data_IF_704429172853
#
_entry.id   IF_704429172853
#
_cell.length_a   1.000
_cell.length_b   1.000
_cell.length_c   1.000
_cell.angle_alpha   90.00
_cell.angle_beta   90.00
_cell.angle_gamma   90.00
#
_symmetry.space_group_name_H-M   'P 1'
#
loop_
_entity.id
_entity.type
_entity.pdbx_description
1 polymer ?
#
# COMPACT_ATOMS: atom_id res chain seq x y z
N UNK A 1 3.27 -39.82 -27.57
CA UNK A 1 2.39 -39.29 -28.09
C UNK A 1 2.24 -37.91 -27.30
N UNK A 2 2.52 -36.95 -27.31
CA UNK A 2 2.11 -35.65 -26.98
C UNK A 2 0.51 -34.62 -26.95
N UNK A 3 0.29 -34.94 -25.58
CA UNK A 3 -0.86 -33.95 -25.13
C UNK A 3 -0.59 -32.73 -24.36
N UNK A 4 0.01 -31.67 -24.74
CA UNK A 4 0.04 -30.50 -24.35
C UNK A 4 -1.24 -29.98 -24.06
N UNK A 5 -1.97 -29.39 -22.48
CA UNK A 5 -2.77 -29.03 -22.66
C UNK A 5 -2.37 -27.47 -22.01
N UNK A 6 -3.03 -26.36 -23.48
CA UNK A 6 -3.05 -24.82 -23.30
C UNK A 6 -3.90 -24.65 -22.66
N UNK A 7 -3.27 -23.50 -21.81
CA UNK A 7 -3.47 -22.40 -21.44
C UNK A 7 -4.20 -21.73 -22.20
N UNK A 8 -5.63 -20.67 -22.27
CA UNK A 8 -5.88 -19.72 -22.64
C UNK A 8 -5.28 -18.52 -22.43
N UNK A 9 -4.88 -17.65 -22.82
CA UNK A 9 -4.60 -16.15 -23.42
C UNK A 9 -5.64 -15.27 -23.15
N UNK A 10 -5.96 -14.06 -22.64
CA UNK A 10 -6.37 -12.81 -23.02
C UNK A 10 -7.59 -12.56 -23.14
N UNK A 11 -8.00 -11.86 -21.77
CA UNK A 11 -9.21 -11.03 -22.58
C UNK A 11 -8.94 -9.28 -21.96
N UNK A 12 -8.33 -8.07 -22.01
CA UNK A 12 -8.36 -7.02 -21.20
C UNK A 12 -9.71 -6.68 -21.82
N UNK A 13 -10.55 -6.86 -20.92
CA UNK A 13 -12.17 -5.57 -20.87
C UNK A 13 -11.85 -4.42 -21.08
N UNK A 14 -11.78 -3.58 -22.02
CA UNK A 14 -11.86 -2.33 -22.48
C UNK A 14 -12.90 -1.98 -21.51
N UNK A 15 -12.29 -1.17 -20.55
CA UNK A 15 -13.23 -0.04 -19.98
C UNK A 15 -14.19 1.14 -21.13
N UNK A 16 -14.97 1.11 -21.19
CA UNK A 16 -16.25 1.85 -22.04
C UNK A 16 -16.08 3.12 -21.13
N UNK A 17 -15.60 4.30 -21.33
CA UNK A 17 -15.93 5.13 -20.36
C UNK A 17 -17.30 6.34 -21.49
N UNK A 18 -18.25 6.40 -21.69
CA UNK A 18 -18.92 6.81 -22.21
C UNK A 18 -19.05 7.82 -21.57
N UNK A 19 -18.21 9.06 -21.26
CA UNK A 19 -18.29 10.49 -20.73
C UNK A 19 -19.68 11.76 -21.84
N UNK A 20 -20.44 11.70 -21.87
CA UNK A 20 -21.39 12.69 -22.29
C UNK A 20 -20.72 13.99 -21.97
N UNK A 21 -20.69 14.68 -23.07
CA UNK A 21 -19.88 15.87 -22.53
C UNK A 21 -20.63 17.31 -23.37
N UNK A 22 -21.46 17.22 -22.14
CA UNK A 22 -22.58 18.66 -22.28
C UNK A 22 -21.88 20.11 -23.28
N UNK A 23 -21.57 20.09 -23.97
CA UNK A 23 -21.40 21.49 -24.26
C UNK A 23 -22.43 22.57 -23.84
N UNK A 24 -21.76 23.22 -23.48
CA UNK A 24 -22.52 24.59 -22.98
C UNK A 24 -21.77 26.08 -22.95
N UNK A 25 -21.40 26.52 -23.73
CA UNK A 25 -20.31 27.97 -24.05
C UNK A 25 -21.55 29.07 -22.96
N UNK A 26 -20.83 29.45 -22.04
CA UNK A 26 -20.99 30.89 -21.32
C UNK A 26 -19.98 31.11 -21.02
N UNK A 27 -19.62 32.34 -22.14
CA UNK A 27 -18.59 33.42 -21.81
C UNK A 27 -19.05 34.49 -20.70
N UNK A 28 -18.30 34.57 -19.74
CA UNK A 28 -18.32 35.72 -19.14
C UNK A 28 -16.80 36.34 -18.85
N UNK A 29 -16.04 36.99 -19.78
CA UNK A 29 -15.14 37.92 -19.26
C UNK A 29 -15.05 38.05 -18.34
N UNK A 30 -14.33 38.17 -17.17
CA UNK A 30 -13.75 39.32 -16.43
C UNK A 30 -12.22 39.57 -16.78
N UNK A 31 -12.12 40.55 -17.21
CA UNK A 31 -10.86 41.04 -17.47
C UNK A 31 -10.10 41.84 -16.18
N UNK A 32 -10.03 41.56 -15.12
CA UNK A 32 -9.57 42.14 -14.13
C UNK A 32 -8.06 42.75 -14.28
N UNK A 33 -8.01 43.77 -14.86
CA UNK A 33 -6.69 44.53 -15.04
C UNK A 33 -6.11 44.86 -14.17
N UNK A 34 -5.30 44.47 -12.98
CA UNK A 34 -4.14 44.47 -12.33
C UNK A 34 -3.43 44.92 -13.03
N UNK A 35 -3.18 46.45 -12.69
CA UNK A 35 -1.81 47.03 -13.05
C UNK A 35 -0.71 46.76 -12.14
N UNK A 36 0.25 45.70 -12.59
CA UNK A 36 1.89 44.93 -11.68
C UNK A 36 2.62 46.81 -12.00
N UNK A 37 2.42 47.28 -10.85
CA UNK A 37 3.87 48.24 -10.74
C UNK A 37 4.93 47.57 -10.96
N UNK A 38 5.56 47.31 -11.74
CA UNK A 38 6.87 46.91 -11.87
C UNK A 38 8.04 46.96 -11.51
N UNK A 39 8.18 46.73 -9.98
CA UNK A 39 9.47 47.22 -9.10
C UNK A 39 10.85 46.88 -10.18
N UNK A 40 11.53 47.77 -10.79
CA UNK A 40 13.05 46.76 -11.26
C UNK A 40 13.47 46.53 -10.15
N UNK A 41 14.05 45.75 -9.17
CA UNK A 41 14.42 45.60 -8.27
C UNK A 41 14.57 44.18 -8.22
N UNK A 42 13.08 43.01 -8.97
CA UNK A 42 12.76 42.36 -8.93
C UNK A 42 13.11 41.46 -10.03
N UNK A 43 14.32 41.68 -11.05
CA UNK A 43 14.58 41.26 -12.21
C UNK A 43 16.01 40.50 -11.88
N UNK A 44 16.73 41.16 -10.87
CA UNK A 44 18.06 40.23 -10.45
C UNK A 44 18.18 39.11 -9.37
N UNK A 45 16.46 38.18 -9.22
CA UNK A 45 16.40 37.45 -8.83
C UNK A 45 16.58 36.04 -9.18
N UNK A 46 16.50 36.05 -10.63
CA UNK A 46 16.51 34.58 -12.09
C UNK A 46 17.61 33.90 -11.50
N UNK A 47 18.74 34.01 -11.21
CA UNK A 47 20.16 33.35 -11.35
C UNK A 47 19.76 32.67 -9.83
N UNK A 48 18.73 31.87 -9.71
CA UNK A 48 18.55 30.23 -9.21
C UNK A 48 19.33 29.29 -9.89
N UNK A 49 21.12 29.31 -9.56
CA UNK A 49 21.65 28.13 -10.29
C UNK A 49 20.81 27.16 -10.30
N UNK A 50 20.96 26.17 -11.45
CA UNK A 50 20.19 24.88 -11.59
C UNK A 50 21.65 23.90 -10.56
N UNK A 51 21.08 23.55 -9.24
CA UNK A 51 21.32 22.80 -8.67
C UNK A 51 21.71 21.88 -9.07
N UNK A 52 22.66 21.08 -9.91
CA UNK A 52 22.50 19.99 -10.05
C UNK A 52 22.70 18.95 -8.80
N UNK A 53 21.19 18.47 -8.20
CA UNK A 53 21.07 17.73 -7.16
C UNK A 53 20.86 16.42 -7.60
N UNK A 54 22.88 16.01 -8.33
CA UNK A 54 23.10 14.65 -7.83
C UNK A 54 22.74 13.69 -7.19
N UNK A 55 21.95 12.99 -7.39
CA UNK A 55 21.56 11.96 -6.38
C UNK A 55 22.84 11.46 -5.85
N UNK A 56 23.68 12.07 -5.11
CA UNK A 56 24.64 11.25 -4.77
C UNK A 56 24.28 10.32 -3.25
N UNK A 57 24.36 8.79 -3.51
CA UNK A 57 24.07 8.14 -2.68
C UNK A 57 24.99 8.46 -0.91
N UNK A 58 24.46 9.01 -0.08
CA UNK A 58 25.17 9.35 1.04
C UNK A 58 25.48 8.10 1.80
N UNK A 59 27.02 7.80 2.18
CA UNK A 59 27.49 5.82 2.46
C UNK A 59 26.42 6.14 3.80
N UNK A 60 25.92 5.41 4.17
CA UNK A 60 25.02 4.98 5.83
C UNK A 60 26.09 5.17 7.01
N UNK A 61 27.38 5.23 6.70
CA UNK A 61 28.19 5.89 7.70
C UNK A 61 28.52 7.42 8.15
N UNK A 62 28.11 8.73 6.82
CA UNK A 62 28.31 9.82 6.96
C UNK A 62 27.09 10.49 7.37
N UNK A 63 25.99 9.64 7.07
CA UNK A 63 25.17 10.47 7.35
C UNK A 63 24.40 10.24 9.23
N UNK A 64 24.49 11.45 9.64
CA UNK A 64 23.52 10.97 11.61
C UNK A 64 22.24 10.60 11.29
N UNK A 65 21.24 10.96 10.23
CA UNK A 65 19.86 10.56 10.40
C UNK A 65 19.41 9.29 9.58
N UNK A 66 20.68 8.72 8.96
CA UNK A 66 20.01 7.21 8.82
C UNK A 66 21.28 6.48 10.03
N UNK A 67 22.02 6.98 10.53
CA UNK A 67 21.67 6.01 11.86
C UNK A 67 21.28 6.14 12.77
N UNK A 68 20.60 7.17 12.88
CA UNK A 68 19.48 7.06 14.18
C UNK A 68 18.07 6.14 13.08
N UNK A 69 18.15 6.14 12.05
CA UNK A 69 16.82 5.53 11.36
C UNK A 69 17.20 3.70 11.57
N UNK A 70 18.66 3.48 11.36
CA UNK A 70 18.80 2.16 11.60
C UNK A 70 19.08 1.76 13.08
N UNK A 71 19.40 2.28 14.13
CA UNK A 71 19.01 2.62 15.27
C UNK A 71 17.90 1.92 15.81
N UNK A 72 16.75 2.85 15.43
CA UNK A 72 15.45 2.82 15.38
C UNK A 72 14.37 1.03 14.87
N UNK A 73 15.28 1.05 13.52
CA UNK A 73 15.15 -0.16 12.76
C UNK A 73 15.71 -1.13 13.61
N UNK A 74 16.57 -1.64 14.35
CA UNK A 74 17.58 -2.65 15.06
C UNK A 74 16.44 -2.52 16.69
N UNK A 75 16.28 -1.44 17.48
CA UNK A 75 15.34 -1.85 18.26
C UNK A 75 13.78 -2.29 18.46
N UNK A 76 13.49 -2.19 17.36
CA UNK A 76 11.82 -2.21 17.31
C UNK A 76 11.80 -3.92 15.79
N UNK A 77 13.30 -4.25 16.07
CA UNK A 77 13.33 -5.18 14.92
C UNK A 77 12.01 -6.50 15.37
N UNK A 78 12.37 -6.97 16.73
CA UNK A 78 11.82 -8.22 17.31
C UNK A 78 9.42 -7.60 17.51
N UNK A 79 9.75 -6.25 17.78
CA UNK A 79 8.51 -6.15 17.81
C UNK A 79 7.51 -5.76 16.33
N UNK A 80 8.68 -5.62 15.45
CA UNK A 80 7.63 -5.34 13.87
C UNK A 80 7.82 -7.03 13.57
N UNK A 81 8.77 -7.86 13.99
CA UNK A 81 9.02 -8.80 13.13
C UNK A 81 7.91 -9.82 13.78
N UNK A 82 7.18 -9.86 14.67
CA UNK A 82 5.93 -9.95 15.85
C UNK A 82 4.82 -9.76 14.89
N UNK A 83 4.62 -8.64 14.71
CA UNK A 83 3.42 -8.19 14.11
C UNK A 83 3.43 -8.70 12.80
N UNK A 84 4.30 -8.63 12.06
CA UNK A 84 4.40 -9.16 10.47
C UNK A 84 4.30 -10.44 10.40
N UNK A 85 4.53 -11.27 11.49
CA UNK A 85 4.07 -12.67 11.45
C UNK A 85 2.77 -12.77 12.14
N UNK A 86 1.85 -12.29 13.09
CA UNK A 86 0.68 -12.40 13.19
C UNK A 86 -0.16 -11.62 12.74
N UNK A 87 0.42 -10.86 11.35
CA UNK A 87 -0.51 -10.07 10.46
C UNK A 87 -0.18 -11.68 9.28
N UNK A 88 0.40 -12.31 8.99
CA UNK A 88 0.67 -13.17 8.17
C UNK A 88 -0.18 -13.81 8.89
N UNK A 89 -0.31 -14.78 9.85
CA UNK A 89 -1.25 -15.78 10.58
C UNK A 89 -2.89 -15.09 10.43
N UNK A 90 -3.43 -14.28 10.77
CA UNK A 90 -4.78 -13.82 10.18
C UNK A 90 -4.81 -13.93 9.40
N UNK A 91 -4.31 -13.39 8.72
CA UNK A 91 -4.53 -13.19 6.67
C UNK A 91 -4.35 -14.41 6.13
N UNK A 92 -3.82 -15.95 6.54
CA UNK A 92 -3.78 -16.84 6.16
C UNK A 92 -4.50 -18.11 6.70
N UNK A 93 -4.21 -18.35 7.56
CA UNK A 93 -5.31 -19.88 8.85
C UNK A 93 -6.33 -19.24 9.32
N UNK A 94 -6.92 -17.53 9.03
CA UNK A 94 -8.09 -17.64 9.60
C UNK A 94 -9.50 -18.33 8.95
N UNK A 95 -9.75 -18.32 7.36
CA UNK A 95 -10.52 -19.11 6.27
C UNK A 95 -10.10 -20.75 7.02
N UNK A 96 -8.92 -21.02 7.06
CA UNK A 96 -8.84 -22.86 7.52
C UNK A 96 -9.47 -23.02 8.76
N UNK A 97 -9.13 -22.34 9.75
CA UNK A 97 -9.35 -22.55 10.86
C UNK A 97 -11.15 -22.01 10.87
N UNK A 98 -11.66 -21.59 10.42
CA UNK A 98 -13.26 -21.09 10.29
C UNK A 98 -13.73 -22.73 9.66
N UNK A 99 -12.78 -22.65 8.47
CA UNK A 99 -13.58 -24.02 7.88
C UNK A 99 -13.45 -25.56 8.52
N UNK A 100 -12.46 -25.59 9.09
CA UNK A 100 -12.11 -27.30 9.55
C UNK A 100 -12.48 -27.25 11.19
N UNK A 101 -12.38 -26.03 11.95
CA UNK A 101 -12.82 -26.02 13.48
C UNK A 101 -13.91 -24.82 13.62
N UNK A 102 -14.45 -23.93 12.66
CA UNK A 102 -15.44 -22.90 13.39
C UNK A 102 -16.66 -22.88 14.27
N UNK A 103 -16.80 -24.38 14.35
CA UNK A 103 -17.62 -24.75 14.84
C UNK A 103 -17.20 -26.17 16.14
N UNK A 104 -17.48 -26.78 17.04
CA UNK A 104 -17.21 -27.48 18.12
C UNK A 104 -17.74 -28.88 16.86
N UNK A 105 -19.08 -28.87 16.51
CA UNK A 105 -19.44 -29.96 15.56
C UNK A 105 -18.53 -30.23 13.99
N UNK A 106 -18.29 -28.94 13.44
CA UNK A 106 -17.46 -29.13 12.49
C UNK A 106 -15.63 -29.79 12.98
N UNK A 107 -15.38 -29.12 14.11
CA UNK A 107 -13.84 -30.01 14.64
C UNK A 107 -13.82 -31.48 14.72
N UNK A 108 -15.02 -31.71 15.43
CA UNK A 108 -15.29 -33.52 15.57
C UNK A 108 -15.36 -34.07 14.50
N UNK A 109 -15.88 -33.73 13.26
CA UNK A 109 -16.05 -34.16 11.96
C UNK A 109 -14.96 -34.32 10.93
N UNK A 110 -14.39 -33.36 11.41
CA UNK A 110 -12.89 -33.32 10.97
C UNK A 110 -11.41 -34.13 11.94
N UNK A 111 -11.97 -34.73 13.17
CA UNK A 111 -10.97 -35.82 13.87
C UNK A 111 -10.18 -34.32 14.56
N UNK A 112 -10.89 -32.90 15.13
CA UNK A 112 -9.66 -32.57 15.76
C UNK A 112 -10.21 -33.08 17.69
N UNK A 113 -9.23 -32.85 18.23
CA UNK A 113 -9.48 -32.91 19.74
C UNK A 113 -10.14 -31.61 20.39
N UNK A 114 -10.85 -32.15 20.99
CA UNK A 114 -12.45 -30.88 22.11
C UNK A 114 -10.98 -29.79 22.54
N UNK A 115 -9.62 -29.99 22.97
CA UNK A 115 -8.78 -29.07 23.27
C UNK A 115 -8.47 -28.59 22.30
N UNK A 116 -7.88 -28.67 21.16
CA UNK A 116 -7.22 -27.99 20.16
C UNK A 116 -8.68 -26.89 19.20
N UNK A 117 -9.93 -27.66 19.21
CA UNK A 117 -11.08 -26.95 18.36
C UNK A 117 -11.36 -25.99 19.30
N UNK A 118 -11.21 -25.87 20.79
CA UNK A 118 -11.11 -25.04 21.82
C UNK A 118 -10.56 -23.34 21.80
N UNK A 119 -9.02 -23.85 21.53
CA UNK A 119 -8.04 -23.12 21.39
C UNK A 119 -8.23 -22.35 19.96
N UNK A 120 -8.80 -23.32 18.98
CA UNK A 120 -8.69 -22.67 17.49
C UNK A 120 -9.64 -21.81 17.72
N UNK A 121 -10.95 -22.01 18.33
CA UNK A 121 -12.37 -21.08 18.51
C UNK A 121 -11.61 -19.51 18.95
N UNK A 122 -11.24 -19.99 20.49
CA UNK A 122 -10.35 -18.33 20.78
C UNK A 122 -9.35 -17.90 20.00
N UNK A 123 -8.55 -18.45 19.51
CA UNK A 123 -7.70 -17.56 18.19
C UNK A 123 -8.82 -17.21 17.50
N UNK A 124 -9.88 -17.70 16.77
CA UNK A 124 -10.88 -16.67 15.60
C UNK A 124 -11.67 -16.12 16.56
N UNK A 125 -12.06 -16.05 17.66
CA UNK A 125 -12.74 -14.57 18.81
C UNK A 125 -11.59 -13.77 18.49
N UNK A 126 -10.37 -13.88 18.85
CA UNK A 126 -9.44 -12.81 19.10
C UNK A 126 -8.61 -12.59 18.18
N UNK A 127 -8.84 -12.96 16.73
CA UNK A 127 -8.67 -12.64 15.37
C UNK A 127 -9.44 -11.97 14.30
N UNK A 128 -10.81 -11.98 14.88
CA UNK A 128 -11.99 -11.67 13.68
C UNK A 128 -11.71 -10.74 12.82
#
# INVERSE_FOLDING_TARGET
MIQNKATPSRTQDRFVTNFNVNKRNLLATFVGLVTLQENPKLAQAQQVGKLDLKNQEVKDSESPFIQELLRRTAEKKEERKKERLDDYYRRNFKDYFEWEAGSALAGRARGISEGTSSKILKWLDENK
#
